data_IF_570796123794
#
_entry.id   IF_570796123794
#
_cell.length_a   1.000
_cell.length_b   1.000
_cell.length_c   1.000
_cell.angle_alpha   90.00
_cell.angle_beta   90.00
_cell.angle_gamma   90.00
#
_symmetry.space_group_name_H-M   'P 1'
#
loop_
_entity.id
_entity.type
_entity.pdbx_description
1 polymer ?
#
# COMPACT_ATOMS: atom_id res chain seq x y z
N UNK A 1 10.89 -70.68 -13.56
CA UNK A 1 9.89 -70.27 -14.00
C UNK A 1 10.24 -68.92 -14.37
N UNK A 2 10.80 -68.96 -15.86
CA UNK A 2 10.95 -68.11 -16.58
C UNK A 2 10.17 -66.51 -16.45
N UNK A 3 12.10 -66.11 -17.20
CA UNK A 3 12.03 -64.91 -17.46
C UNK A 3 11.53 -63.27 -17.70
N UNK A 4 12.09 -62.22 -17.31
CA UNK A 4 13.19 -61.32 -18.41
C UNK A 4 12.39 -60.60 -19.54
N UNK A 5 12.66 -59.48 -19.71
CA UNK A 5 12.90 -58.90 -20.54
C UNK A 5 11.26 -57.49 -20.54
N UNK A 6 12.15 -55.85 -20.01
CA UNK A 6 12.35 -55.11 -21.39
C UNK A 6 11.44 -54.33 -21.81
N UNK A 7 11.08 -53.04 -21.41
CA UNK A 7 11.49 -51.75 -21.97
C UNK A 7 10.54 -51.24 -23.42
N UNK A 8 10.32 -49.61 -22.96
CA UNK A 8 9.79 -48.98 -23.92
C UNK A 8 8.43 -48.87 -24.38
N UNK A 9 8.17 -47.65 -24.52
CA UNK A 9 7.01 -46.68 -24.52
C UNK A 9 6.12 -46.82 -25.53
N UNK A 10 5.17 -45.50 -24.94
CA UNK A 10 4.02 -44.66 -26.18
C UNK A 10 2.62 -44.51 -26.50
N UNK A 11 2.25 -43.45 -26.12
CA UNK A 11 0.75 -43.44 -27.03
C UNK A 11 -0.57 -44.10 -26.48
N UNK A 12 -1.28 -43.58 -26.31
CA UNK A 12 -2.62 -42.42 -26.77
C UNK A 12 -3.42 -42.11 -25.64
N UNK A 13 -4.34 -41.03 -25.58
CA UNK A 13 -5.10 -40.24 -25.94
C UNK A 13 -5.48 -39.20 -25.68
N UNK A 14 -5.50 -38.05 -25.89
CA UNK A 14 -6.45 -36.68 -25.20
C UNK A 14 -8.11 -37.12 -25.23
N UNK A 15 -8.52 -36.63 -23.85
CA UNK A 15 -9.72 -36.04 -23.83
C UNK A 15 -9.99 -34.64 -23.06
N UNK A 16 -10.26 -33.90 -23.93
CA UNK A 16 -10.71 -32.63 -24.11
C UNK A 16 -11.85 -32.27 -22.84
N UNK A 17 -11.90 -31.73 -21.69
CA UNK A 17 -13.01 -31.13 -20.99
C UNK A 17 -12.95 -29.48 -21.00
N UNK A 18 -13.93 -29.17 -21.55
CA UNK A 18 -14.29 -27.60 -21.93
C UNK A 18 -14.72 -26.67 -20.75
N UNK A 19 -14.02 -25.56 -20.48
CA UNK A 19 -14.77 -24.67 -19.85
C UNK A 19 -15.13 -24.96 -18.42
N UNK A 20 -14.71 -23.55 -17.48
CA UNK A 20 -14.32 -22.35 -17.61
C UNK A 20 -13.54 -21.62 -17.59
N UNK A 21 -13.20 -20.53 -17.85
CA UNK A 21 -12.29 -19.68 -17.65
C UNK A 21 -13.27 -18.90 -16.55
N UNK A 22 -12.57 -19.05 -15.28
CA UNK A 22 -12.35 -18.08 -14.31
C UNK A 22 -11.77 -16.66 -15.06
N UNK A 23 -12.00 -16.09 -15.71
CA UNK A 23 -11.40 -14.97 -16.37
C UNK A 23 -11.73 -13.92 -15.14
N UNK A 24 -11.11 -14.07 -13.79
CA UNK A 24 -10.57 -13.04 -12.68
C UNK A 24 -9.39 -11.93 -13.53
N UNK A 25 -10.32 -11.50 -14.66
CA UNK A 25 -9.61 -10.11 -14.15
C UNK A 25 -9.72 -9.65 -12.93
N UNK A 26 -8.39 -9.95 -12.16
CA UNK A 26 -8.27 -8.95 -10.85
C UNK A 26 -7.40 -8.24 -12.10
N UNK A 27 -7.60 -6.96 -12.12
CA UNK A 27 -7.18 -6.06 -12.86
C UNK A 27 -5.52 -5.70 -12.13
N UNK A 28 -4.46 -5.79 -12.80
CA UNK A 28 -3.04 -4.87 -12.22
C UNK A 28 -3.69 -3.45 -11.52
N UNK A 29 -4.37 -3.25 -11.52
CA UNK A 29 -4.71 -2.14 -10.56
C UNK A 29 -5.29 -2.01 -9.59
N UNK A 30 -6.18 -3.25 -9.56
CA UNK A 30 -6.61 -3.70 -8.15
C UNK A 30 -5.43 -4.63 -7.53
N UNK A 31 -4.54 -4.61 -7.60
CA UNK A 31 -3.52 -5.59 -7.11
C UNK A 31 -2.15 -4.35 -6.48
N UNK A 32 -1.74 -3.48 -7.06
CA UNK A 32 -1.46 -2.37 -6.58
C UNK A 32 -1.15 -1.80 -5.68
N UNK A 33 -2.31 -1.09 -5.25
CA UNK A 33 -2.86 -0.27 -4.38
C UNK A 33 -3.27 -1.35 -2.89
N UNK A 34 -3.75 -2.32 -3.08
CA UNK A 34 -4.08 -3.65 -1.94
C UNK A 34 -1.76 -3.72 -1.73
N UNK A 35 -1.11 -4.10 -2.78
CA UNK A 35 -0.12 -4.39 -2.11
C UNK A 35 0.58 -3.48 -1.57
N UNK A 36 0.36 -1.84 -2.21
CA UNK A 36 0.92 -1.06 -1.65
C UNK A 36 0.57 -0.58 -0.21
N UNK A 37 -0.81 -1.27 0.66
CA UNK A 37 -1.18 -1.05 1.69
C UNK A 37 -0.94 -1.97 2.74
N UNK A 38 -0.55 -3.27 1.89
CA UNK A 38 -0.18 -4.76 2.99
C UNK A 38 1.28 -4.12 3.27
N UNK A 39 1.98 -3.41 1.84
CA UNK A 39 3.52 -3.32 2.26
C UNK A 39 3.68 -2.36 3.63
N UNK A 40 2.66 -1.21 3.33
CA UNK A 40 2.88 -0.04 4.25
C UNK A 40 2.24 -0.87 5.66
N UNK A 41 1.19 -2.16 6.16
CA UNK A 41 1.29 -2.73 7.05
C UNK A 41 2.63 -3.60 7.75
N UNK A 42 3.33 -3.93 7.16
CA UNK A 42 4.45 -4.60 7.64
C UNK A 42 5.27 -3.58 7.98
N UNK A 43 5.25 -2.66 7.94
CA UNK A 43 6.68 -1.33 8.44
C UNK A 43 5.27 -1.31 9.15
N UNK A 44 4.49 -1.13 10.38
CA UNK A 44 3.54 -1.27 11.21
C UNK A 44 4.06 -1.84 12.64
N UNK A 45 4.72 -1.80 13.44
CA UNK A 45 5.58 -2.44 14.39
C UNK A 45 4.79 -2.50 15.87
N UNK A 46 3.77 -1.49 15.96
CA UNK A 46 2.43 -1.65 17.20
C UNK A 46 1.45 -0.69 16.49
N UNK A 47 0.08 -1.73 16.72
CA UNK A 47 -1.22 -1.04 16.91
C UNK A 47 -1.67 -1.46 18.07
N UNK A 48 -1.22 -0.45 19.31
CA UNK A 48 -1.94 -1.15 20.30
C UNK A 48 -3.57 -1.26 20.34
N UNK A 49 -4.15 -0.38 19.72
CA UNK A 49 -5.75 -0.35 19.70
C UNK A 49 -6.21 -1.51 18.80
N UNK A 50 -5.29 -2.07 17.97
CA UNK A 50 -6.15 -3.37 16.94
C UNK A 50 -6.76 -2.65 15.51
N UNK A 51 -6.68 -1.32 15.46
CA UNK A 51 -7.18 -0.39 14.55
C UNK A 51 -7.59 -1.12 12.90
N UNK A 52 -5.88 -1.11 12.66
CA UNK A 52 -5.43 -1.88 11.25
C UNK A 52 -6.15 -2.91 11.36
N UNK A 53 -6.05 -4.05 12.34
CA UNK A 53 -6.58 -4.97 12.39
C UNK A 53 -7.84 -5.80 12.50
N UNK A 54 -8.64 -4.67 12.88
CA UNK A 54 -10.03 -4.76 12.34
C UNK A 54 -10.36 -5.37 10.60
N UNK A 55 -10.20 -4.73 9.93
CA UNK A 55 -10.18 -4.96 8.66
C UNK A 55 -9.49 -4.67 7.41
N UNK A 56 -7.71 -4.27 7.77
CA UNK A 56 -7.15 -4.96 7.09
C UNK A 56 -6.14 -5.69 6.65
N UNK A 57 -7.01 -6.94 5.76
CA UNK A 57 -6.77 -8.19 5.66
C UNK A 57 -5.79 -8.78 4.89
N UNK A 58 -4.77 -9.42 4.48
CA UNK A 58 -4.13 -10.22 3.52
C UNK A 58 -5.04 -10.77 3.11
N UNK A 59 -6.25 -11.87 3.37
CA UNK A 59 -6.28 -13.03 3.55
C UNK A 59 -6.96 -12.26 1.59
N UNK A 60 -6.70 -13.40 0.45
CA UNK A 60 -7.39 -13.17 -0.78
C UNK A 60 -8.10 -13.46 -1.28
N UNK A 61 -9.74 -13.16 -0.24
CA UNK A 61 -11.02 -13.35 -1.03
C UNK A 61 -11.58 -12.60 -0.68
N UNK A 62 -11.65 -11.03 -1.50
CA UNK A 62 -12.99 -10.82 -1.60
C UNK A 62 -13.63 -9.09 -0.63
N UNK A 63 -12.34 -8.63 0.18
CA UNK A 63 -13.00 -7.50 0.66
C UNK A 63 -11.53 -6.28 -0.36
N UNK A 64 -12.45 -5.20 -0.97
CA UNK A 64 -11.62 -4.45 -1.73
C UNK A 64 -11.20 -3.60 -0.47
N UNK A 65 -10.02 -2.71 -0.64
CA UNK A 65 -8.92 -1.82 0.20
C UNK A 65 -10.05 -0.92 0.00
N UNK A 66 -11.09 -0.28 -0.72
CA UNK A 66 -12.03 0.87 -0.28
C UNK A 66 -12.85 0.52 0.79
N UNK A 67 -13.12 -0.87 0.96
CA UNK A 67 -13.59 -0.92 2.54
C UNK A 67 -12.95 -0.93 3.64
N UNK A 68 -11.63 -0.57 3.44
CA UNK A 68 -10.80 -0.95 4.88
C UNK A 68 -10.77 0.78 5.45
N UNK A 69 -10.44 0.07 6.79
CA UNK A 69 -10.86 1.20 7.48
C UNK A 69 -9.69 2.79 7.77
N UNK A 70 -9.38 3.68 7.26
CA UNK A 70 -9.16 4.69 6.61
C UNK A 70 -8.96 4.91 5.41
N UNK A 71 -9.18 4.05 4.35
CA UNK A 71 -9.22 4.16 2.63
C UNK A 71 -10.43 4.85 2.29
N UNK A 72 -9.74 5.63 1.45
CA UNK A 72 -11.01 6.08 0.66
C UNK A 72 -10.71 6.12 -1.42
N UNK A 73 -11.76 5.69 -1.89
CA UNK A 73 -11.39 5.36 -3.40
C UNK A 73 -12.36 6.39 -4.58
N UNK A 74 -11.36 7.03 -5.41
CA UNK A 74 -12.49 7.36 -5.99
C UNK A 74 -13.04 6.43 -7.22
N UNK A 75 -14.43 6.21 -7.39
CA UNK A 75 -15.10 5.98 -8.05
C UNK A 75 -14.75 5.99 -9.63
N UNK A 76 -14.63 7.38 -9.64
CA UNK A 76 -13.95 8.51 -11.50
C UNK A 76 -12.73 7.74 -11.72
N UNK A 77 -12.06 6.53 -10.99
CA UNK A 77 -10.54 6.58 -11.06
C UNK A 77 -10.44 4.98 -10.90
N UNK A 78 -11.31 4.08 -11.33
CA UNK A 78 -11.35 2.64 -11.44
C UNK A 78 -11.60 1.99 -10.02
N UNK A 79 -11.91 2.71 -8.76
CA UNK A 79 -11.70 2.32 -7.31
C UNK A 79 -10.78 2.17 -6.67
N UNK A 80 -9.46 3.47 -7.41
CA UNK A 80 -7.99 3.66 -6.67
C UNK A 80 -8.08 4.65 -5.78
N UNK A 81 -7.51 4.32 -4.80
CA UNK A 81 -7.22 4.91 -3.72
C UNK A 81 -6.84 6.59 -3.09
N UNK A 82 -7.52 7.34 -3.05
CA UNK A 82 -7.30 8.59 -3.09
C UNK A 82 -7.23 9.26 -1.82
N UNK A 83 -7.78 8.41 -0.65
CA UNK A 83 -7.42 8.91 0.60
C UNK A 83 -6.83 8.08 1.47
N UNK A 84 -6.22 8.22 2.23
CA UNK A 84 -5.49 7.44 3.12
C UNK A 84 -5.47 8.36 4.26
N UNK A 85 -6.35 7.91 5.59
CA UNK A 85 -6.62 8.55 6.53
C UNK A 85 -6.67 7.91 8.09
N UNK A 86 -5.59 7.52 8.99
CA UNK A 86 -5.27 7.02 9.78
C UNK A 86 -4.55 7.61 11.14
N UNK A 87 -4.83 8.56 10.99
CA UNK A 87 -4.95 9.67 12.32
C UNK A 87 -5.24 9.21 13.74
N UNK A 88 -4.19 8.98 14.49
CA UNK A 88 -4.54 9.51 16.14
C UNK A 88 -5.00 7.94 16.09
N UNK A 89 -4.37 6.74 15.31
CA UNK A 89 -4.66 5.23 15.54
C UNK A 89 -3.45 4.74 16.82
N UNK A 90 -2.95 5.39 17.02
CA UNK A 90 -1.27 5.29 18.03
C UNK A 90 -0.46 4.47 17.39
N UNK A 91 -0.50 4.49 16.12
CA UNK A 91 0.65 3.35 15.67
C UNK A 91 2.34 3.71 15.60
N UNK A 92 2.85 2.80 15.41
CA UNK A 92 4.35 2.90 15.83
C UNK A 92 4.76 2.68 14.51
N UNK A 93 5.62 3.05 14.42
CA UNK A 93 6.63 1.98 12.89
C UNK A 93 7.54 3.07 11.99
N UNK A 94 7.77 2.84 11.05
CA UNK A 94 8.44 4.25 10.02
C UNK A 94 7.37 3.82 8.87
N UNK A 95 7.80 4.96 8.01
CA UNK A 95 6.48 5.35 6.88
C UNK A 95 7.28 4.24 5.83
N UNK A 96 6.62 3.21 4.88
CA UNK A 96 7.06 2.16 3.88
C UNK A 96 7.06 2.87 2.54
N UNK A 97 8.15 3.07 1.79
CA UNK A 97 8.54 3.45 0.51
C UNK A 97 7.50 3.12 -0.68
N UNK A 98 6.80 1.83 -0.36
CA UNK A 98 5.60 1.43 -1.06
C UNK A 98 4.13 2.31 -1.10
N UNK A 99 4.18 3.25 -0.10
CA UNK A 99 2.87 3.99 -0.10
C UNK A 99 3.04 5.14 -1.68
N UNK A 100 4.50 5.25 -2.30
CA UNK A 100 4.97 5.82 -2.89
C UNK A 100 3.85 5.09 -4.19
N UNK A 101 3.70 3.99 -4.04
CA UNK A 101 2.91 3.11 -5.38
C UNK A 101 1.56 3.36 -5.47
N UNK A 102 0.85 4.44 -4.48
CA UNK A 102 -0.69 4.82 -4.49
C UNK A 102 -0.81 6.26 -5.31
N UNK A 103 -0.47 6.27 -6.87
CA UNK A 103 -0.36 7.07 -7.72
C UNK A 103 -1.61 8.44 -8.05
N UNK A 104 -2.88 7.32 -7.21
CA UNK A 104 -3.94 8.29 -7.29
C UNK A 104 -4.20 8.97 -5.53
N UNK A 105 -3.45 9.03 -4.59
CA UNK A 105 -3.15 9.24 -3.50
C UNK A 105 -3.43 11.36 -3.86
N UNK A 106 -4.76 11.70 -2.98
CA UNK A 106 -4.87 13.06 -3.00
C UNK A 106 -4.77 13.75 -1.60
N UNK A 107 -4.78 12.92 -0.86
CA UNK A 107 -4.83 12.87 1.00
C UNK A 107 -4.06 11.91 1.32
N UNK A 108 -3.36 12.46 2.24
CA UNK A 108 -2.20 12.01 3.07
C UNK A 108 -2.37 12.40 5.03
N UNK A 109 -2.81 11.81 5.48
CA UNK A 109 -3.22 11.62 6.89
C UNK A 109 -2.63 10.89 8.09
N UNK A 110 -1.51 10.97 8.71
CA UNK A 110 -1.00 10.40 9.21
C UNK A 110 -0.32 10.56 10.70
N UNK A 111 -1.37 11.81 11.11
CA UNK A 111 -0.40 12.69 12.04
C UNK A 111 -1.50 11.83 13.15
N UNK A 112 -0.96 12.47 14.66
CA UNK A 112 -0.90 11.88 15.70
C UNK A 112 -0.88 10.64 16.07
N UNK A 113 0.08 10.15 15.74
CA UNK A 113 1.16 8.61 16.01
C UNK A 113 2.38 8.56 16.06
N UNK A 114 2.46 7.91 16.37
CA UNK A 114 4.37 7.76 16.75
C UNK A 114 5.42 6.87 15.60
N UNK A 115 4.81 7.45 14.24
CA UNK A 115 5.97 7.52 13.24
C UNK A 115 7.37 7.83 13.21
N UNK A 116 8.37 6.81 12.94
CA UNK A 116 9.87 7.36 13.02
C UNK A 116 10.72 7.03 11.59
N UNK A 117 11.70 7.44 11.81
CA UNK A 117 12.74 7.44 11.26
C UNK A 117 12.21 8.64 9.60
N UNK A 118 13.42 8.72 8.56
CA UNK A 118 13.22 9.71 7.31
C UNK A 118 12.01 9.39 6.83
N UNK A 119 11.38 10.33 6.00
CA UNK A 119 10.37 10.51 5.00
C UNK A 119 11.12 9.95 3.82
N UNK A 120 10.70 8.76 3.40
CA UNK A 120 10.99 7.97 1.66
C UNK A 120 11.20 8.90 0.65
N UNK A 121 12.15 8.75 -0.29
CA UNK A 121 11.81 9.53 -1.44
C UNK A 121 10.83 9.28 -2.63
N UNK A 122 10.11 8.02 -2.54
CA UNK A 122 9.17 7.23 -3.36
C UNK A 122 7.96 7.95 -3.14
N UNK A 123 7.73 8.44 -2.20
CA UNK A 123 6.41 9.77 -1.89
C UNK A 123 6.57 10.93 -3.22
N UNK A 124 7.73 10.70 -3.50
CA UNK A 124 7.77 12.14 -4.86
C UNK A 124 6.57 11.27 -6.04
N UNK A 125 6.26 9.95 -6.29
CA UNK A 125 5.73 9.50 -6.90
C UNK A 125 3.79 9.83 -6.84
N UNK A 126 4.05 10.80 -5.96
CA UNK A 126 2.73 10.98 -5.74
C UNK A 126 1.73 12.26 -5.98
N UNK A 127 2.35 12.47 -7.33
CA UNK A 127 2.36 13.65 -8.41
C UNK A 127 0.57 14.28 -7.90
N UNK A 128 -0.37 13.79 -7.51
CA UNK A 128 -1.40 14.14 -7.43
C UNK A 128 -1.73 14.97 -6.16
N UNK A 129 -1.12 14.35 -5.37
CA UNK A 129 -1.27 14.78 -3.73
C UNK A 129 -1.32 16.46 -3.62
N UNK A 130 -2.76 16.53 -2.48
CA UNK A 130 -2.90 17.95 -2.74
C UNK A 130 -3.21 18.65 -1.24
N UNK A 131 -2.99 17.48 -0.28
CA UNK A 131 -2.81 17.29 0.99
C UNK A 131 -2.03 16.62 1.96
N UNK A 132 -0.63 16.84 2.66
CA UNK A 132 -0.41 15.66 3.47
C UNK A 132 -0.08 16.26 4.69
N UNK A 133 -0.64 15.44 5.89
CA UNK A 133 -0.65 15.59 7.20
C UNK A 133 0.25 14.66 7.82
N UNK A 134 1.65 15.00 8.57
CA UNK A 134 2.27 14.18 9.02
C UNK A 134 2.79 14.80 10.29
N UNK A 135 2.00 15.80 10.91
CA UNK A 135 1.61 16.35 12.21
C UNK A 135 1.82 15.67 13.36
N UNK A 136 2.49 15.97 14.67
CA UNK A 136 2.49 15.31 15.97
C UNK A 136 3.01 13.56 15.63
N UNK A 137 4.33 13.24 15.36
CA UNK A 137 4.91 12.35 15.21
C UNK A 137 6.23 12.35 15.76
N UNK A 138 7.39 11.06 15.35
CA UNK A 138 8.74 11.18 15.99
C UNK A 138 9.84 11.44 14.72
N UNK A 139 8.82 11.91 13.29
CA UNK A 139 9.76 11.91 12.45
C UNK A 139 10.93 12.71 11.90
N UNK A 140 12.15 11.89 11.91
CA UNK A 140 13.79 12.99 11.58
C UNK A 140 14.38 12.75 10.44
N UNK A 141 15.52 13.21 10.25
CA UNK A 141 16.40 13.60 9.32
C UNK A 141 16.10 14.99 8.91
N UNK A 142 16.16 14.85 7.53
CA UNK A 142 15.90 16.37 6.70
C UNK A 142 14.69 16.28 6.07
N UNK A 143 13.77 17.66 6.18
CA UNK A 143 12.45 17.56 5.43
C UNK A 143 13.31 17.50 3.87
N UNK A 144 12.77 16.42 2.88
CA UNK A 144 12.98 16.12 1.81
C UNK A 144 12.33 17.51 0.57
N UNK A 145 13.82 18.02 0.01
CA UNK A 145 13.15 18.86 -1.02
C UNK A 145 12.74 18.50 -2.19
N UNK A 146 12.34 16.87 -2.53
CA UNK A 146 11.48 16.71 -3.34
C UNK A 146 10.01 16.79 -3.24
N UNK A 147 9.74 17.27 -2.17
CA UNK A 147 8.38 18.11 -1.77
C UNK A 147 7.96 19.18 -2.66
N UNK A 148 8.85 20.01 -3.38
CA UNK A 148 8.88 20.95 -4.37
C UNK A 148 8.46 20.41 -5.58
N UNK A 149 8.57 19.11 -5.42
CA UNK A 149 8.30 18.50 -7.18
C UNK A 149 6.49 18.44 -6.99
N UNK A 150 5.79 18.19 -5.79
CA UNK A 150 4.75 18.24 -6.03
C UNK A 150 3.85 18.96 -6.34
N UNK A 151 3.91 19.84 -7.31
CA UNK A 151 3.03 20.72 -8.09
C UNK A 151 1.84 21.12 -8.06
N UNK A 152 1.03 19.59 -7.19
CA UNK A 152 -0.31 19.79 -7.00
C UNK A 152 -0.78 20.13 -5.53
N UNK A 153 0.40 20.12 -4.64
CA UNK A 153 0.28 20.34 -2.65
C UNK A 153 -0.35 21.31 -2.76
N UNK A 154 -1.25 21.44 -1.95
CA UNK A 154 -1.55 22.68 -1.14
C UNK A 154 -1.50 22.98 -0.05
N UNK A 155 -1.40 21.25 0.68
CA UNK A 155 -1.37 22.23 2.15
C UNK A 155 -0.09 21.21 2.48
N UNK A 156 0.55 21.31 3.19
CA UNK A 156 2.19 20.60 4.12
C UNK A 156 1.76 20.77 5.49
N UNK A 157 1.74 19.52 6.27
CA UNK A 157 1.53 19.91 8.04
C UNK A 157 2.54 18.71 8.52
N UNK A 158 3.94 19.28 9.25
CA UNK A 158 5.10 18.56 9.45
C UNK A 158 4.97 18.92 10.97
N UNK A 159 4.82 19.61 11.59
CA UNK A 159 4.87 20.42 12.30
C UNK A 159 4.86 19.44 13.86
N UNK A 160 5.19 19.82 14.94
CA UNK A 160 5.58 18.36 15.92
C UNK A 160 6.25 17.35 15.55
N UNK A 161 7.71 17.73 14.73
CA UNK A 161 8.34 16.01 14.26
C UNK A 161 9.77 16.43 15.07
N UNK A 162 10.78 15.94 14.90
CA UNK A 162 12.13 15.88 15.05
C UNK A 162 12.96 16.19 13.86
N UNK A 163 12.34 16.96 12.41
CA UNK A 163 12.82 17.15 11.56
C UNK A 163 14.30 18.33 12.27
N UNK A 164 15.01 18.08 11.11
CA UNK A 164 16.59 19.01 11.49
C UNK A 164 17.25 19.43 9.63
N UNK A 165 17.18 20.40 9.96
CA UNK A 165 17.97 21.62 9.16
C UNK A 165 17.06 22.60 8.99
N UNK A 166 17.56 23.43 7.83
CA UNK A 166 16.90 24.74 7.52
C UNK A 166 15.23 24.46 6.83
N UNK A 167 14.42 25.21 7.26
CA UNK A 167 12.99 24.65 6.47
C UNK A 167 13.56 25.26 4.94
N UNK A 168 12.90 24.05 4.29
CA UNK A 168 13.55 24.54 2.82
C UNK A 168 12.82 25.91 2.24
#
# INVERSE_FOLDING_TARGET
>A
MENNYAFFIFSTLLIIILSSTINSKTSLADTTDKNALVQFKTSITSDPYRRLATNWSIDTSSSSVCQWIGVSCGTKHNNRVTGLNISGFGLRGTLSPHLGNLTFLRYLDISYNNFTGPIPRELSHLRRLRSIDMGFNSFAGQIPTWFGELTQLEIMRLNNNTFTGRNP
#
